data_IF_370030387816
#
_entry.id   IF_370030387816
#
_cell.length_a   1.000
_cell.length_b   1.000
_cell.length_c   1.000
_cell.angle_alpha   90.00
_cell.angle_beta   90.00
_cell.angle_gamma   90.00
#
_symmetry.space_group_name_H-M   'P 1'
#
loop_
_entity.id
_entity.type
_entity.pdbx_description
1 polymer ?
#
# COMPACT_ATOMS: atom_id res chain seq x y z
N UNK A 1 -33.21 -12.04 8.51
CA UNK A 1 -32.39 -12.28 9.26
C UNK A 1 -31.06 -11.29 8.94
N UNK A 2 -30.82 -11.71 7.92
CA UNK A 2 -29.10 -10.72 7.25
C UNK A 2 -29.45 -9.48 7.38
N UNK A 3 -30.31 -8.84 6.91
CA UNK A 3 -30.69 -7.35 6.69
C UNK A 3 -30.76 -6.65 7.81
N UNK A 4 -31.38 -7.32 8.85
CA UNK A 4 -31.86 -6.79 10.05
C UNK A 4 -30.42 -6.60 10.75
N UNK A 5 -29.47 -7.73 11.11
CA UNK A 5 -27.82 -7.77 11.26
C UNK A 5 -27.10 -6.86 10.76
N UNK A 6 -27.31 -6.55 9.18
CA UNK A 6 -26.53 -5.78 8.74
C UNK A 6 -26.78 -4.18 8.56
N UNK A 7 -28.24 -3.52 9.13
CA UNK A 7 -28.48 -2.53 9.57
C UNK A 7 -28.02 -1.84 11.18
N UNK A 8 -27.71 -2.93 11.63
CA UNK A 8 -27.42 -2.60 12.81
C UNK A 8 -25.97 -2.95 12.95
N UNK A 9 -25.22 -3.01 12.30
CA UNK A 9 -23.84 -3.17 12.08
C UNK A 9 -23.43 -2.14 11.27
N UNK A 10 -23.81 -1.30 10.27
CA UNK A 10 -23.71 0.01 9.91
C UNK A 10 -24.36 0.99 10.84
N UNK A 11 -25.37 1.02 12.07
CA UNK A 11 -25.71 2.11 12.74
C UNK A 11 -24.68 1.63 14.08
N UNK A 12 -23.55 0.72 14.29
CA UNK A 12 -23.10 0.72 15.41
C UNK A 12 -21.18 1.19 14.64
N UNK A 13 -21.36 1.36 13.40
CA UNK A 13 -20.02 1.74 12.79
C UNK A 13 -19.82 3.16 12.62
N UNK A 14 -21.62 3.48 11.70
CA UNK A 14 -21.15 4.85 11.06
C UNK A 14 -22.36 5.42 11.97
N UNK A 15 -22.26 6.14 12.87
CA UNK A 15 -23.32 6.86 14.02
C UNK A 15 -23.83 7.87 13.02
N UNK A 16 -23.03 8.33 12.06
CA UNK A 16 -23.74 9.83 11.14
C UNK A 16 -25.18 9.43 10.26
N UNK A 17 -26.03 9.66 10.41
CA UNK A 17 -27.31 9.09 9.85
C UNK A 17 -27.45 9.46 8.12
N UNK A 18 -26.41 10.34 7.68
CA UNK A 18 -26.24 10.52 6.28
C UNK A 18 -24.80 9.46 5.59
N UNK A 19 -24.41 8.95 6.52
CA UNK A 19 -23.44 8.24 6.39
C UNK A 19 -24.16 6.78 6.06
N UNK A 20 -25.13 6.37 7.12
CA UNK A 20 -25.73 5.28 7.35
C UNK A 20 -26.65 4.90 5.73
N UNK A 21 -27.36 6.06 5.21
CA UNK A 21 -28.06 6.01 4.04
C UNK A 21 -27.37 5.39 2.75
N UNK A 22 -25.78 5.89 2.46
CA UNK A 22 -25.02 5.93 1.69
C UNK A 22 -24.52 4.81 1.57
N UNK A 23 -23.89 3.95 3.18
CA UNK A 23 -23.68 2.47 3.23
C UNK A 23 -24.82 1.46 2.92
N UNK A 24 -25.68 2.20 3.47
CA UNK A 24 -27.46 0.89 2.90
C UNK A 24 -27.47 0.57 1.34
N UNK A 25 -26.80 2.02 0.72
CA UNK A 25 -26.91 2.02 -0.76
C UNK A 25 -25.51 0.94 -1.07
N UNK A 26 -24.51 1.10 -0.49
CA UNK A 26 -23.34 0.41 -0.89
C UNK A 26 -23.67 -1.21 -0.26
N UNK A 27 -24.28 -2.02 0.23
CA UNK A 27 -24.79 -2.97 0.98
C UNK A 27 -25.72 -3.79 0.22
N UNK A 28 -26.40 -2.84 -0.09
CA UNK A 28 -27.60 -2.98 -1.49
C UNK A 28 -26.97 -4.09 -2.34
N UNK A 29 -25.28 -3.30 -2.95
CA UNK A 29 -24.66 -3.53 -4.02
C UNK A 29 -23.23 -5.08 -3.28
N UNK A 30 -23.55 -5.22 -2.57
CA UNK A 30 -23.08 -6.36 -2.13
C UNK A 30 -21.44 -5.99 -1.00
N UNK A 31 -21.94 -4.53 -1.07
CA UNK A 31 -20.84 -3.93 -0.02
C UNK A 31 -21.29 -4.18 1.57
N UNK A 32 -20.93 -5.36 2.47
CA UNK A 32 -21.08 -5.50 3.80
C UNK A 32 -20.07 -5.39 4.83
N UNK A 33 -20.87 -4.64 5.76
CA UNK A 33 -19.65 -4.45 6.76
C UNK A 33 -18.95 -5.73 7.30
N UNK A 34 -17.47 -5.44 8.12
CA UNK A 34 -17.11 -7.39 8.20
C UNK A 34 -18.24 -7.67 10.00
N UNK A 35 -18.84 -9.11 10.25
CA UNK A 35 -19.29 -8.84 11.64
C UNK A 35 -17.96 -8.81 12.30
N UNK A 36 -18.69 -8.72 13.58
CA UNK A 36 -17.66 -8.56 14.73
C UNK A 36 -16.92 -9.71 15.05
N UNK A 37 -17.82 -10.61 15.17
CA UNK A 37 -17.30 -12.20 15.09
C UNK A 37 -16.34 -12.47 13.96
N UNK A 38 -16.08 -12.05 12.97
CA UNK A 38 -15.82 -12.64 11.87
C UNK A 38 -14.18 -12.97 11.31
N UNK A 39 -13.40 -13.98 11.71
CA UNK A 39 -12.50 -14.57 11.47
C UNK A 39 -11.91 -14.49 10.39
N UNK A 40 -12.33 -13.69 9.50
CA UNK A 40 -11.65 -12.82 8.34
C UNK A 40 -10.31 -12.13 8.73
N UNK A 41 -9.16 -12.61 8.07
CA UNK A 41 -8.01 -11.89 8.34
C UNK A 41 -8.03 -9.87 8.54
N UNK A 42 -8.76 -9.33 7.75
CA UNK A 42 -9.15 -7.97 7.73
C UNK A 42 -9.98 -7.39 9.26
N UNK A 43 -10.37 -8.25 9.78
CA UNK A 43 -11.15 -7.93 10.87
C UNK A 43 -10.20 -6.94 11.93
N UNK A 44 -9.10 -7.31 12.04
CA UNK A 44 -8.16 -6.47 12.77
C UNK A 44 -8.32 -5.00 12.60
N UNK A 45 -8.23 -4.86 11.07
CA UNK A 45 -8.23 -3.59 10.98
C UNK A 45 -9.16 -2.41 11.06
N UNK A 46 -10.11 -3.29 11.10
CA UNK A 46 -11.67 -2.41 11.33
C UNK A 46 -11.54 -1.77 13.05
N UNK A 47 -11.42 -0.59 12.70
CA UNK A 47 -11.56 0.53 14.20
C UNK A 47 -10.16 0.87 14.71
N UNK A 48 -9.17 0.09 13.60
CA UNK A 48 -7.95 0.58 14.14
C UNK A 48 -7.42 2.16 14.01
N UNK A 49 -6.99 2.75 14.50
CA UNK A 49 -6.49 4.21 14.78
C UNK A 49 -5.29 4.53 13.55
N UNK A 50 -5.33 5.50 12.94
CA UNK A 50 -4.45 5.83 11.71
C UNK A 50 -4.75 7.52 11.54
N UNK A 51 -3.28 8.20 12.33
CA UNK A 51 -3.46 9.53 12.67
C UNK A 51 -4.37 9.78 13.20
N UNK A 52 -5.01 10.91 12.93
CA UNK A 52 -6.33 11.19 14.03
C UNK A 52 -7.26 10.77 13.70
N UNK A 53 -7.77 9.47 12.99
CA UNK A 53 -8.34 8.54 11.89
C UNK A 53 -8.48 7.79 12.55
N UNK A 54 -9.98 6.62 12.21
CA UNK A 54 -10.58 5.00 13.11
C UNK A 54 -10.37 4.98 11.21
N UNK A 55 -10.38 3.28 11.15
CA UNK A 55 -10.52 2.83 9.85
C UNK A 55 -11.60 1.57 10.02
N UNK A 56 -12.72 2.12 9.13
CA UNK A 56 -13.95 1.18 8.90
C UNK A 56 -14.21 0.29 7.34
N UNK A 57 -14.18 -0.85 7.81
CA UNK A 57 -13.87 -1.65 6.34
C UNK A 57 -15.17 -2.27 5.74
N UNK A 58 -15.49 -2.30 4.56
CA UNK A 58 -16.68 -3.21 4.01
C UNK A 58 -15.82 -3.87 2.94
N UNK A 59 -16.50 -5.55 3.21
CA UNK A 59 -15.79 -6.33 2.18
C UNK A 59 -16.95 -6.44 1.15
N UNK A 60 -16.13 -6.36 -0.06
CA UNK A 60 -17.28 -6.47 -1.84
C UNK A 60 -17.35 -8.37 -2.02
N UNK A 61 -17.83 -8.42 -3.26
CA UNK A 61 -18.14 -9.57 -3.67
C UNK A 61 -16.67 -10.58 -3.91
N UNK A 62 -16.42 -11.49 -4.18
CA UNK A 62 -14.91 -12.49 -3.98
C UNK A 62 -15.07 -12.08 -5.70
N UNK A 63 -13.73 -11.92 -6.17
CA UNK A 63 -13.32 -11.87 -7.68
C UNK A 63 -13.35 -13.07 -8.45
N UNK A 64 -13.05 -13.78 -9.98
CA UNK A 64 -12.89 -15.45 -9.84
C UNK A 64 -11.88 -15.96 -9.75
N UNK A 65 -10.88 -15.52 -8.75
CA UNK A 65 -9.92 -15.84 -8.16
C UNK A 65 -9.73 -16.48 -6.80
N UNK A 66 -11.37 -16.29 -6.09
CA UNK A 66 -11.30 -15.99 -5.14
C UNK A 66 -11.13 -15.46 -3.82
N UNK A 67 -10.56 -14.02 -4.57
CA UNK A 67 -9.93 -13.05 -3.39
C UNK A 67 -10.56 -12.09 -3.26
N UNK A 68 -10.94 -11.72 -2.16
CA UNK A 68 -12.22 -10.84 -1.60
C UNK A 68 -12.07 -9.36 -1.72
N UNK A 69 -12.88 -8.66 -2.46
CA UNK A 69 -12.87 -7.29 -2.76
C UNK A 69 -13.44 -6.60 -1.40
N UNK A 70 -12.60 -5.43 -0.61
CA UNK A 70 -12.80 -4.93 0.22
C UNK A 70 -12.38 -3.07 0.01
N UNK A 71 -13.22 -2.24 0.34
CA UNK A 71 -13.02 -0.71 0.72
C UNK A 71 -12.48 -0.73 2.49
N UNK A 72 -11.83 0.40 2.10
CA UNK A 72 -11.50 0.88 3.70
C UNK A 72 -11.75 2.68 3.45
N UNK A 73 -12.57 3.14 4.49
CA UNK A 73 -12.66 4.58 4.77
C UNK A 73 -11.58 5.12 6.03
N UNK A 74 -11.84 6.48 6.28
CA UNK A 74 -11.35 7.02 7.19
C UNK A 74 -12.83 7.18 7.42
N UNK A 75 -12.86 7.49 8.94
CA UNK A 75 -13.51 7.90 10.00
C UNK A 75 -12.73 8.93 10.72
N UNK A 76 -13.40 10.33 11.01
CA UNK A 76 -13.15 11.45 12.08
C UNK A 76 -13.43 11.28 13.29
N UNK A 77 -12.76 12.10 14.08
CA UNK A 77 -12.99 12.10 15.76
C UNK A 77 -14.78 12.40 16.08
N UNK A 78 -15.48 12.93 14.91
CA UNK A 78 -17.11 13.27 14.99
C UNK A 78 -17.74 11.70 14.85
N UNK A 79 -16.96 10.59 14.21
CA UNK A 79 -17.96 9.61 13.51
C UNK A 79 -18.18 9.69 12.60
N UNK A 80 -17.99 10.54 11.68
CA UNK A 80 -18.00 10.88 9.92
C UNK A 80 -17.23 10.21 8.78
N UNK A 81 -17.58 9.44 8.62
CA UNK A 81 -16.91 8.60 7.07
C UNK A 81 -17.10 9.51 6.17
N UNK A 82 -15.48 9.03 5.65
CA UNK A 82 -15.17 9.65 4.36
C UNK A 82 -16.04 9.40 3.24
N UNK A 83 -16.31 10.40 2.09
CA UNK A 83 -17.84 10.01 1.43
C UNK A 83 -17.42 8.74 0.40
N UNK A 84 -15.88 8.69 0.08
CA UNK A 84 -15.29 7.93 -0.91
C UNK A 84 -14.09 6.95 0.21
N UNK A 85 -13.99 6.02 -0.32
CA UNK A 85 -12.80 4.69 0.19
C UNK A 85 -11.58 5.35 -0.09
N UNK A 86 -10.78 5.74 1.37
CA UNK A 86 -9.95 5.48 1.26
C UNK A 86 -8.90 4.72 0.11
N UNK A 87 -9.19 3.42 0.36
CA UNK A 87 -8.41 2.34 -0.58
C UNK A 87 -9.35 1.39 -1.37
N UNK A 88 -9.47 1.21 -2.64
CA UNK A 88 -9.76 -0.05 -2.63
C UNK A 88 -8.82 -1.01 -3.38
N UNK A 89 -9.31 -2.29 -2.43
CA UNK A 89 -8.34 -3.30 -2.53
C UNK A 89 -8.43 -4.63 -2.68
N UNK A 90 -8.25 -5.42 -3.34
CA UNK A 90 -8.64 -7.27 -2.94
C UNK A 90 -7.36 -7.58 -2.10
N UNK A 91 -8.16 -8.47 -1.25
CA UNK A 91 -7.30 -9.41 -0.43
C UNK A 91 -7.67 -11.02 -0.40
N UNK A 92 -6.60 -11.79 -0.60
CA UNK A 92 -6.28 -12.88 -0.80
C UNK A 92 -5.27 -13.88 -0.01
N UNK A 93 -5.91 -14.77 1.19
CA UNK A 93 -5.57 -15.45 2.28
C UNK A 93 -5.35 -17.11 2.08
N UNK A 94 -4.68 -17.75 2.45
CA UNK A 94 -4.57 -19.18 2.18
C UNK A 94 -3.24 -19.98 2.09
N UNK A 95 -2.95 -21.30 1.65
CA UNK A 95 -1.55 -22.05 1.86
C UNK A 95 -1.41 -21.75 1.14
N UNK A 96 0.67 -21.51 1.62
CA UNK A 96 1.25 -21.20 0.54
C UNK A 96 1.81 -22.22 -0.23
N UNK A 97 2.29 -21.99 -1.70
CA UNK A 97 2.51 -20.35 -2.63
C UNK A 97 1.23 -20.38 -3.05
N UNK A 98 1.18 -18.84 -3.71
CA UNK A 98 0.11 -18.31 -4.25
C UNK A 98 -1.12 -17.81 -3.84
N UNK A 99 -1.30 -17.60 -2.31
CA UNK A 99 -2.23 -16.96 -1.75
C UNK A 99 -1.31 -16.14 -0.73
N UNK A 100 -2.22 -15.21 0.08
CA UNK A 100 -1.42 -14.34 1.32
C UNK A 100 -0.76 -12.87 0.68
N UNK A 101 -1.68 -12.33 -0.25
CA UNK A 101 -1.77 -10.86 -0.59
C UNK A 101 -2.68 -10.21 -0.59
N UNK A 102 -2.15 -8.43 -0.11
CA UNK A 102 -2.91 -7.60 -0.61
C UNK A 102 -2.92 -6.95 -2.11
N UNK A 103 -3.92 -6.45 -2.97
CA UNK A 103 -3.98 -5.53 -4.08
C UNK A 103 -4.35 -4.21 -3.89
N UNK A 104 -3.74 -3.51 -3.62
CA UNK A 104 -4.26 -2.00 -4.01
C UNK A 104 -4.51 -1.74 -5.06
N UNK A 105 -6.15 -1.35 -5.44
CA UNK A 105 -6.54 -1.11 -7.39
C UNK A 105 -6.49 0.64 -7.10
N UNK A 106 -6.92 0.92 -5.93
CA UNK A 106 -6.76 2.86 -6.16
C UNK A 106 -6.85 3.15 -4.21
N UNK A 107 -6.14 4.59 -4.20
CA UNK A 107 -5.49 5.52 -2.89
C UNK A 107 -5.74 6.61 -3.41
N UNK A 108 -6.77 7.04 -2.55
CA UNK A 108 -6.86 8.25 -2.73
C UNK A 108 -6.18 9.64 -2.07
N UNK A 109 -6.07 10.38 -2.83
CA UNK A 109 -4.76 11.91 -2.17
C UNK A 109 -5.86 12.52 -1.27
N UNK A 110 -6.92 12.43 -0.97
CA UNK A 110 -7.61 13.52 -0.39
C UNK A 110 -9.16 12.25 0.14
N UNK A 111 -9.47 12.85 0.47
CA UNK A 111 -10.97 12.39 1.75
C UNK A 111 -12.07 13.81 2.01
N UNK A 112 -12.75 13.62 1.41
CA UNK A 112 -13.99 14.68 2.02
C UNK A 112 -14.96 14.20 3.17
N UNK A 113 -15.58 14.71 4.04
CA UNK A 113 -16.26 14.08 4.85
C UNK A 113 -17.40 15.53 5.04
N UNK A 114 -19.23 14.76 4.67
CA UNK A 114 -19.94 15.99 4.98
C UNK A 114 -19.98 16.78 6.35
N UNK A 115 -20.46 18.12 5.72
CA UNK A 115 -20.93 18.50 6.71
C UNK A 115 -22.05 18.19 7.53
N UNK A 116 -22.13 18.67 8.38
CA UNK A 116 -23.64 18.65 9.28
C UNK A 116 -24.29 19.95 8.92
N UNK A 117 -25.42 19.89 7.96
CA UNK A 117 -25.76 20.81 7.33
C UNK A 117 -25.23 22.08 7.10
N UNK A 118 -24.08 21.60 6.31
CA UNK A 118 -23.41 23.03 5.47
C UNK A 118 -23.10 22.49 4.19
N UNK A 119 -23.11 23.33 3.02
CA UNK A 119 -22.47 23.11 2.25
C UNK A 119 -21.12 22.90 1.71
N UNK A 120 -20.65 23.16 2.09
CA UNK A 120 -18.78 22.99 2.20
C UNK A 120 -18.60 21.55 3.11
N UNK A 121 -17.68 20.49 2.24
CA UNK A 121 -17.37 19.40 2.52
C UNK A 121 -15.59 19.66 3.36
N UNK A 122 -15.71 18.80 4.54
CA UNK A 122 -14.38 19.49 4.99
C UNK A 122 -13.76 18.03 4.23
N UNK A 123 -12.42 18.84 3.62
CA UNK A 123 -11.50 17.83 2.72
C UNK A 123 -10.35 17.61 3.57
N UNK A 124 -9.69 16.30 3.92
CA UNK A 124 -8.32 15.97 3.94
C UNK A 124 -7.73 15.15 3.32
N UNK A 125 -6.19 16.32 2.80
CA UNK A 125 -5.04 15.58 2.11
C UNK A 125 -4.54 14.74 2.84
N UNK A 126 -4.21 13.68 1.87
CA UNK A 126 -3.62 12.33 2.50
C UNK A 126 -1.86 12.79 2.80
N UNK A 127 -1.35 13.24 3.63
CA UNK A 127 0.05 13.69 3.62
C UNK A 127 0.90 12.27 4.13
N UNK A 128 2.00 12.10 3.68
CA UNK A 128 2.85 11.10 2.98
C UNK A 128 3.20 9.98 4.55
N UNK A 129 2.90 10.44 5.94
CA UNK A 129 3.21 10.11 6.70
C UNK A 129 1.66 8.86 7.56
N UNK A 130 0.43 9.88 6.74
CA UNK A 130 -0.73 8.91 6.81
C UNK A 130 -1.10 7.45 6.14
N UNK A 131 -0.02 8.04 4.55
CA UNK A 131 -0.22 7.22 3.70
C UNK A 131 0.74 6.46 3.90
N UNK A 132 1.78 6.47 4.87
CA UNK A 132 2.50 5.49 5.23
C UNK A 132 1.80 4.29 6.43
N UNK A 133 1.84 5.02 7.13
CA UNK A 133 0.77 4.16 8.40
C UNK A 133 -0.68 3.49 7.90
N UNK A 134 -1.27 4.13 7.11
CA UNK A 134 -2.39 3.27 6.48
C UNK A 134 -1.73 1.69 5.64
N UNK A 135 -0.57 2.07 4.78
CA UNK A 135 0.06 0.96 4.31
C UNK A 135 0.23 -0.20 5.11
N UNK A 136 1.10 0.57 6.30
CA UNK A 136 1.77 -0.22 7.37
C UNK A 136 0.67 -1.27 8.05
N UNK A 137 -0.60 -0.49 7.94
CA UNK A 137 -2.09 -1.53 8.13
C UNK A 137 -2.16 -2.84 7.40
N UNK A 138 -2.13 -2.13 5.74
CA UNK A 138 -2.14 -3.23 5.38
C UNK A 138 -1.27 -4.38 4.69
N UNK A 139 0.32 -4.07 5.24
CA UNK A 139 1.45 -4.93 5.20
C UNK A 139 1.56 -5.90 6.64
N UNK A 140 0.95 -5.39 7.57
CA UNK A 140 0.74 -6.15 8.80
C UNK A 140 -0.53 -7.27 8.46
N UNK A 141 -1.13 -6.85 7.51
CA UNK A 141 -2.37 -8.06 7.34
C UNK A 141 -1.55 -9.26 6.67
N UNK A 142 -0.41 -9.10 6.16
CA UNK A 142 0.34 -10.26 4.96
C UNK A 142 0.67 -11.02 5.79
N UNK A 143 0.85 -11.95 5.76
CA UNK A 143 1.90 -13.10 6.98
C UNK A 143 3.11 -13.18 5.72
N UNK A 144 4.34 -13.45 6.97
CA UNK A 144 5.57 -13.39 5.96
C UNK A 144 5.68 -14.62 4.99
N UNK A 145 6.30 -14.52 3.76
CA UNK A 145 6.47 -14.76 2.27
C UNK A 145 5.37 -14.37 1.24
N UNK A 146 4.25 -13.28 2.24
CA UNK A 146 3.37 -12.76 0.96
C UNK A 146 3.70 -11.48 0.49
N UNK A 147 3.13 -10.75 -0.15
CA UNK A 147 3.38 -10.02 -1.22
C UNK A 147 1.96 -8.45 -1.08
N UNK A 148 2.42 -7.70 -1.41
CA UNK A 148 1.76 -6.42 -0.93
C UNK A 148 1.82 -5.82 -2.79
N UNK A 149 0.85 -5.70 -3.35
CA UNK A 149 0.79 -5.10 -4.97
C UNK A 149 0.11 -3.98 -4.94
N UNK A 150 0.86 -2.38 -5.37
CA UNK A 150 -0.04 -1.46 -5.50
C UNK A 150 -0.33 -0.47 -7.22
N UNK A 151 -1.11 -0.77 -7.27
CA UNK A 151 -1.03 0.13 -8.86
C UNK A 151 -1.10 1.39 -8.93
N UNK A 152 -0.14 1.86 -10.19
CA UNK A 152 0.52 3.19 -10.15
C UNK A 152 -0.12 4.02 -11.22
N UNK A 153 -1.16 3.25 -11.85
CA UNK A 153 -1.55 3.83 -13.28
C UNK A 153 -2.20 5.05 -12.99
N UNK A 154 -2.66 5.39 -11.47
CA UNK A 154 -3.17 6.85 -11.53
C UNK A 154 -2.41 8.21 -11.24
N UNK A 155 -2.98 9.33 -10.91
CA UNK A 155 -2.33 10.36 -11.37
C UNK A 155 -1.53 10.34 -10.45
N UNK A 156 -2.03 9.95 -8.87
CA UNK A 156 -1.44 9.83 -7.65
C UNK A 156 0.35 9.67 -7.34
N UNK A 157 0.67 8.30 -8.36
CA UNK A 157 1.36 7.73 -8.49
C UNK A 157 2.32 7.74 -9.92
N UNK A 158 1.59 8.61 -10.43
CA UNK A 158 2.68 9.06 -11.93
C UNK A 158 4.20 9.14 -11.91
N UNK A 159 4.66 9.66 -10.56
CA UNK A 159 6.36 9.76 -10.75
C UNK A 159 6.94 8.63 -10.31
N UNK A 160 6.64 7.76 -9.78
CA UNK A 160 6.69 6.13 -9.62
C UNK A 160 6.60 5.78 -11.21
N UNK A 161 5.41 5.38 -11.85
CA UNK A 161 5.35 4.93 -13.25
C UNK A 161 6.31 6.17 -14.01
N UNK A 162 6.89 6.90 -14.29
CA UNK A 162 7.98 7.76 -14.61
C UNK A 162 8.81 7.33 -14.65
N UNK A 163 9.11 7.48 -13.00
CA UNK A 163 10.42 6.57 -12.28
C UNK A 163 10.89 4.97 -12.91
N UNK A 164 9.86 4.21 -12.89
CA UNK A 164 10.34 2.93 -13.29
C UNK A 164 9.99 3.21 -14.97
N UNK A 165 9.67 3.76 -15.80
CA UNK A 165 10.10 3.95 -17.08
C UNK A 165 11.47 4.41 -17.49
N UNK A 166 12.02 4.82 -16.59
CA UNK A 166 13.63 5.94 -17.03
C UNK A 166 14.53 4.51 -16.08
N UNK A 167 14.29 3.34 -15.94
CA UNK A 167 15.09 2.11 -15.40
C UNK A 167 15.75 2.39 -13.87
N UNK A 168 14.56 3.30 -13.15
CA UNK A 168 15.06 4.11 -11.85
C UNK A 168 14.98 2.40 -10.59
N UNK A 169 15.56 1.87 -10.52
CA UNK A 169 15.28 0.87 -9.20
C UNK A 169 14.00 1.07 -7.83
N UNK A 170 13.63 -0.01 -8.40
CA UNK A 170 12.07 0.02 -7.77
C UNK A 170 12.18 0.25 -5.90
N UNK A 171 13.08 0.18 -5.30
CA UNK A 171 13.53 0.68 -3.97
C UNK A 171 13.52 2.10 -3.97
N UNK A 172 13.65 2.62 -4.85
CA UNK A 172 14.02 4.28 -5.15
C UNK A 172 13.46 5.17 -5.41
N UNK A 173 11.87 4.49 -6.57
CA UNK A 173 10.87 4.84 -6.63
C UNK A 173 10.20 5.32 -5.34
N UNK A 174 9.09 6.55 -5.53
CA UNK A 174 8.21 6.88 -4.23
C UNK A 174 7.24 5.54 -3.69
N UNK A 175 6.49 4.85 -4.48
CA UNK A 175 6.17 3.84 -4.10
C UNK A 175 7.07 2.69 -3.69
N UNK A 176 8.12 1.87 -4.04
CA UNK A 176 8.80 1.32 -3.74
C UNK A 176 9.65 1.42 -2.34
N UNK A 177 10.08 2.35 -2.65
CA UNK A 177 10.81 2.84 -0.50
C UNK A 177 9.41 2.88 0.19
N UNK A 178 8.40 3.15 0.16
CA UNK A 178 7.37 2.97 0.89
C UNK A 178 6.94 1.72 1.57
N UNK A 179 6.75 0.67 0.47
CA UNK A 179 6.98 -0.62 0.15
C UNK A 179 8.19 -1.30 1.15
N UNK A 180 9.57 -0.40 0.85
CA UNK A 180 10.52 -1.08 1.58
C UNK A 180 9.98 -0.86 3.49
N UNK A 181 9.70 0.59 3.43
CA UNK A 181 9.36 1.59 4.47
C UNK A 181 8.55 -0.14 6.01
N UNK A 182 7.42 -0.40 4.64
CA UNK A 182 6.24 -1.17 5.62
C UNK A 182 7.06 -2.54 6.04
N UNK A 183 7.82 -3.29 5.37
CA UNK A 183 8.11 -4.75 5.57
C UNK A 183 8.24 -5.04 4.04
N UNK A 184 7.72 -4.75 3.00
CA UNK A 184 7.38 -5.10 1.83
C UNK A 184 8.44 -5.15 0.82
N UNK A 185 9.29 -5.36 1.46
CA UNK A 185 10.97 -4.64 0.45
C UNK A 185 11.64 -6.16 0.18
N UNK A 186 11.52 -7.58 0.77
CA UNK A 186 12.12 -8.61 0.45
C UNK A 186 12.50 -8.77 -0.84
N UNK A 187 12.54 -7.76 -2.26
CA UNK A 187 12.24 -7.65 -3.60
C UNK A 187 10.87 -7.14 -4.29
N UNK A 188 11.45 -6.61 -5.55
CA UNK A 188 10.26 -5.97 -5.88
C UNK A 188 10.28 -6.89 -7.39
N UNK A 189 8.71 -6.96 -8.09
CA UNK A 189 8.01 -6.93 -9.31
C UNK A 189 7.79 -5.92 -10.11
N UNK A 190 7.75 -5.71 -10.98
CA UNK A 190 6.92 -4.34 -11.63
C UNK A 190 6.59 -5.06 -12.91
N UNK A 191 5.25 -5.34 -12.47
CA UNK A 191 4.06 -5.74 -13.82
C UNK A 191 3.78 -4.12 -14.82
N UNK A 192 4.45 -4.14 -15.68
CA UNK A 192 4.22 -3.00 -16.90
C UNK A 192 3.76 -3.48 -18.11
N UNK A 193 3.39 -4.41 -18.50
CA UNK A 193 3.19 -5.31 -19.36
C UNK A 193 1.64 -4.63 -19.53
N UNK A 194 1.19 -4.25 -20.75
CA UNK A 194 -0.21 -3.79 -21.56
C UNK A 194 -0.18 -4.48 -23.04
N UNK A 195 -0.31 -5.84 -23.21
CA UNK A 195 -0.20 -6.53 -24.27
C UNK A 195 -1.60 -6.49 -24.13
N UNK A 196 -2.72 -5.80 -24.72
CA UNK A 196 -3.68 -5.88 -25.57
C UNK A 196 -4.73 -5.96 -24.54
N UNK A 197 -4.85 -5.13 -23.47
CA UNK A 197 -6.12 -4.98 -22.76
C UNK A 197 -6.72 -6.26 -21.68
N UNK A 198 -5.77 -7.06 -21.89
CA UNK A 198 -6.58 -8.12 -20.78
C UNK A 198 -5.76 -8.31 -19.66
N UNK A 199 -4.46 -7.98 -19.42
CA UNK A 199 -3.52 -8.36 -18.46
C UNK A 199 -3.66 -7.31 -17.00
N UNK A 200 -4.79 -6.13 -17.04
CA UNK A 200 -4.43 -5.44 -15.95
C UNK A 200 -4.17 -4.61 -15.68
N UNK A 201 -4.49 -3.28 -14.88
CA UNK A 201 -3.52 -2.57 -14.52
C UNK A 201 -1.87 -2.41 -13.99
N UNK A 202 -1.19 -1.61 -14.59
CA UNK A 202 0.36 -1.79 -14.28
C UNK A 202 0.60 -1.61 -12.52
N UNK A 203 1.61 -2.44 -12.24
CA UNK A 203 1.53 -2.69 -10.37
C UNK A 203 2.86 -2.65 -10.25
N UNK A 204 3.23 -2.37 -9.55
CA UNK A 204 4.50 -2.09 -8.51
C UNK A 204 4.03 -3.53 -7.03
N UNK A 205 4.57 -4.66 -7.34
CA UNK A 205 4.65 -5.72 -5.89
C UNK A 205 6.14 -5.57 -5.74
N UNK A 206 5.58 -5.90 -4.05
CA UNK A 206 6.39 -5.69 -2.92
C UNK A 206 6.66 -6.80 -1.83
N UNK A 207 7.67 -7.38 -1.58
CA UNK A 207 7.63 -8.87 -0.92
C UNK A 207 7.98 -8.55 0.23
N UNK A 208 7.20 -9.50 0.93
CA UNK A 208 7.41 -10.02 2.96
C UNK A 208 8.97 -11.00 2.90
N UNK A 209 9.55 -10.80 3.13
CA UNK A 209 10.71 -11.75 3.54
C UNK A 209 10.32 -12.96 4.07
N UNK A 210 10.56 -14.21 4.31
CA UNK A 210 9.93 -15.23 5.08
C UNK A 210 10.54 -15.40 6.28
N UNK A 211 11.68 -14.74 6.83
CA UNK A 211 12.46 -14.93 8.01
C UNK A 211 13.84 -13.81 8.10
N UNK A 212 14.37 -13.45 8.84
CA UNK A 212 15.16 -12.49 9.43
C UNK A 212 16.11 -12.62 8.34
N UNK A 213 16.56 -14.15 8.22
CA UNK A 213 18.09 -14.15 6.93
C UNK A 213 17.85 -13.85 6.12
N UNK A 214 16.75 -14.34 4.92
CA UNK A 214 16.64 -14.07 4.01
C UNK A 214 16.30 -12.69 3.85
N UNK A 215 15.71 -11.81 4.84
CA UNK A 215 15.57 -9.91 5.11
C UNK A 215 16.82 -9.40 4.62
N UNK A 216 17.87 -9.88 5.71
CA UNK A 216 19.29 -9.41 5.60
C UNK A 216 19.93 -9.56 4.17
N UNK A 217 19.67 -10.98 3.61
CA UNK A 217 20.51 -11.36 2.28
C UNK A 217 19.77 -10.54 1.05
N UNK A 218 18.26 -9.94 1.21
CA UNK A 218 17.50 -9.51 0.28
C UNK A 218 18.02 -7.66 0.43
N UNK A 219 18.11 -7.05 1.84
CA UNK A 219 18.56 -5.82 1.74
C UNK A 219 19.83 -5.75 1.18
N UNK A 220 21.21 -6.65 1.27
CA UNK A 220 22.58 -6.46 0.64
C UNK A 220 22.10 -6.50 -1.01
N UNK A 221 21.09 -7.21 -1.53
CA UNK A 221 20.36 -6.93 -2.80
C UNK A 221 20.23 -5.82 -3.63
N UNK A 222 19.13 -5.11 -2.15
CA UNK A 222 18.93 -3.95 -2.69
C UNK A 222 20.07 -2.90 -3.09
N UNK A 223 21.08 -3.06 -1.52
CA UNK A 223 21.50 -2.18 -1.39
C UNK A 223 23.02 -2.10 -2.34
N UNK A 224 23.26 -3.10 -2.87
CA UNK A 224 24.00 -3.50 -4.42
C UNK A 224 23.72 -2.71 -5.67
N UNK A 225 22.15 -2.95 -5.64
CA UNK A 225 21.55 -2.09 -6.94
C UNK A 225 21.44 -0.59 -6.67
N UNK A 226 20.96 -0.35 -5.70
CA UNK A 226 21.30 1.16 -5.03
C UNK A 226 22.19 2.18 -5.61
N UNK A 227 23.84 1.34 -5.17
CA UNK A 227 24.48 1.88 -5.36
C UNK A 227 25.47 1.43 -6.51
N UNK A 228 24.83 0.83 -7.45
CA UNK A 228 25.12 0.72 -8.86
C UNK A 228 24.49 1.55 -9.67
N UNK A 229 22.97 1.99 -9.28
CA UNK A 229 22.42 3.11 -9.88
C UNK A 229 22.98 4.59 -9.15
N UNK A 230 23.26 4.73 -8.05
CA UNK A 230 24.07 6.32 -7.68
C UNK A 230 25.60 6.24 -8.26
N UNK A 231 26.06 5.22 -8.76
CA UNK A 231 27.22 5.40 -9.74
C UNK A 231 27.17 5.91 -10.90
N UNK A 232 26.08 5.18 -11.59
CA UNK A 232 25.70 5.15 -13.13
C UNK A 232 23.85 5.62 -12.92
N UNK A 233 23.66 6.90 -12.77
CA UNK A 233 22.44 7.21 -12.97
C UNK A 233 21.76 7.11 -14.46
N UNK A 234 20.42 6.85 -14.27
CA UNK A 234 19.92 6.84 -16.04
C UNK A 234 20.50 8.12 -17.00
N UNK A 235 19.69 8.27 -18.12
CA UNK A 235 20.33 8.77 -19.10
C UNK A 235 20.16 10.72 -18.80
N UNK A 236 19.21 10.68 -18.24
CA UNK A 236 18.83 11.85 -17.89
C UNK A 236 18.92 12.30 -16.45
N UNK A 237 20.05 12.52 -15.61
CA UNK A 237 20.23 12.67 -14.41
C UNK A 237 19.49 14.39 -13.64
N UNK A 238 19.71 15.13 -14.57
CA UNK A 238 18.94 16.54 -14.39
C UNK A 238 17.42 16.40 -14.86
N UNK A 239 16.97 15.73 -15.03
CA UNK A 239 15.48 16.01 -14.75
C UNK A 239 14.78 15.87 -13.56
N UNK A 240 13.63 16.32 -12.71
CA UNK A 240 13.31 16.34 -11.96
C UNK A 240 12.71 15.05 -11.21
N UNK A 241 12.51 13.92 -11.66
CA UNK A 241 11.83 13.03 -11.50
C UNK A 241 13.43 12.13 -11.25
N UNK A 242 14.47 12.05 -11.94
CA UNK A 242 16.06 11.42 -11.58
C UNK A 242 16.43 11.88 -10.70
N UNK A 243 16.88 13.19 -10.26
CA UNK A 243 17.03 13.76 -9.15
C UNK A 243 16.27 13.16 -7.77
N UNK A 244 15.30 13.45 -8.04
CA UNK A 244 14.62 13.06 -6.71
C UNK A 244 14.51 11.54 -6.41
N UNK A 245 14.89 10.66 -7.54
CA UNK A 245 15.00 8.78 -7.34
C UNK A 245 16.18 8.57 -7.00
N UNK A 246 17.67 9.27 -7.06
CA UNK A 246 19.05 9.93 -6.77
C UNK A 246 18.68 9.89 -5.22
N UNK A 247 18.07 11.08 -5.07
CA UNK A 247 18.21 11.17 -3.41
C UNK A 247 17.37 9.98 -2.33
N UNK A 248 16.39 9.29 -3.11
CA UNK A 248 15.65 8.59 -2.50
C UNK A 248 16.59 7.29 -2.34
N UNK A 249 17.70 6.90 -3.19
CA UNK A 249 18.45 6.21 -3.36
C UNK A 249 19.29 6.43 -2.07
N UNK A 250 20.06 7.37 -2.19
CA UNK A 250 20.69 7.53 -1.14
C UNK A 250 19.84 7.35 0.09
N UNK A 251 18.99 8.22 0.49
CA UNK A 251 18.34 8.12 1.81
C UNK A 251 17.77 6.43 2.28
N UNK A 252 17.27 5.59 1.36
CA UNK A 252 16.89 4.14 1.36
C UNK A 252 18.70 3.67 1.94
N UNK A 253 19.43 3.66 1.34
CA UNK A 253 20.98 3.01 1.19
C UNK A 253 21.51 3.23 2.59
N UNK A 254 21.19 4.52 2.74
CA UNK A 254 21.56 4.76 4.23
C UNK A 254 21.17 4.52 5.66
N UNK A 255 19.87 3.98 5.38
CA UNK A 255 18.85 3.37 6.21
C UNK A 255 19.06 1.76 6.00
N UNK A 256 19.25 1.31 5.21
CA UNK A 256 19.66 -0.04 4.98
C UNK A 256 21.18 -0.10 5.99
N UNK A 257 22.02 0.60 5.10
CA UNK A 257 23.66 0.35 6.06
C UNK A 257 23.56 0.87 7.46
N UNK A 258 22.47 1.65 7.90
CA UNK A 258 22.41 1.68 9.83
C UNK A 258 21.52 0.63 10.63
N UNK A 259 20.96 -0.22 9.51
CA UNK A 259 20.38 -1.41 10.54
C UNK A 259 21.45 -2.47 10.20
N UNK A 260 22.06 -2.62 9.51
CA UNK A 260 22.96 -3.99 8.91
C UNK A 260 24.47 -3.48 8.97
N UNK A 261 25.10 -3.04 10.36
CA UNK A 261 26.25 -2.84 10.08
C UNK A 261 27.72 -3.79 9.38
N UNK A 262 27.19 -4.96 9.25
CA UNK A 262 27.92 -5.73 8.60
C UNK A 262 27.66 -5.72 6.93
N UNK A 263 26.26 -5.29 6.84
CA UNK A 263 26.03 -5.03 5.26
C UNK A 263 27.31 -3.78 4.62
N UNK A 264 27.33 -2.83 6.01
CA UNK A 264 28.31 -1.65 5.31
C UNK A 264 29.70 -2.13 5.21
N UNK A 265 30.12 -3.18 6.06
CA UNK A 265 31.69 -4.05 6.29
C UNK A 265 31.58 -4.57 4.34
N UNK A 266 30.32 -5.36 4.31
CA UNK A 266 30.88 -6.25 2.96
C UNK A 266 30.59 -5.69 1.40
N UNK A 267 30.17 -4.45 1.63
CA UNK A 267 29.93 -3.61 0.65
C UNK A 267 31.09 -2.28 0.42
N UNK A 268 31.88 -2.14 1.36
CA UNK A 268 33.21 -1.91 1.40
C UNK A 268 34.18 -2.11 1.18
N UNK A 269 34.26 -3.88 1.09
CA UNK A 269 35.31 -4.83 0.40
C UNK A 269 34.38 -5.16 -0.77
N UNK A 270 33.29 -5.15 -1.48
CA UNK A 270 33.05 -5.15 -2.83
C UNK A 270 33.52 -3.83 -3.56
N UNK A 271 33.56 -2.74 -2.85
CA UNK A 271 33.93 -1.81 -3.51
C UNK A 271 35.59 -1.70 -3.59
N UNK A 272 36.05 -2.25 -2.72
CA UNK A 272 38.01 -2.28 -2.57
C UNK A 272 37.97 -3.41 -3.38
N UNK A 273 37.59 -4.32 -3.67
CA UNK A 273 37.54 -5.55 -4.83
C UNK A 273 37.22 -4.91 -6.11
N UNK A 274 36.81 -3.82 -6.45
CA UNK A 274 36.14 -3.46 -7.60
C UNK A 274 36.91 -2.65 -8.23
N UNK A 275 37.75 -2.04 -7.67
CA UNK A 275 39.30 -1.13 -8.23
C UNK A 275 40.22 -2.01 -8.37
N UNK A 276 39.94 -2.21 -9.36
CA UNK A 276 41.24 -2.57 -10.35
C UNK A 276 41.24 -2.08 -11.80
#
# INVERSE_FOLDING_TARGET
>A
MIRHEVGELIKSRFPCAEDRDRLARLAQRGWLPLPDDSSHPLRRLQGQSVGGFRLQLLLGPRNRYGADYFQMFLQDSHGRAGQEPVVMALHHSGRYPGYNWVEVISLASRVSFAAAGSAAADVVELQSDLVRRLFQHLADVIPPGGHLMVEYDSPEQQVTERALALGVPPAATPLGSLLLEIGCGAGFRDWHFAEGGSEGSRKLMGFKATDPEIAGIKAQQIARELLEYLEKPGENPSSKVEAAALRRAAAVLQKLLSREPELAQHLQRAVEGLAL
#
